data_IF_073794727720
#
_entry.id   IF_073794727720
#
_cell.length_a   1.000
_cell.length_b   1.000
_cell.length_c   1.000
_cell.angle_alpha   90.00
_cell.angle_beta   90.00
_cell.angle_gamma   90.00
#
_symmetry.space_group_name_H-M   'P 1'
#
loop_
_entity.id
_entity.type
_entity.pdbx_description
1 polymer ?
#
# COMPACT_ATOMS: atom_id res chain seq x y z
N UNK A 1 -3.94 -22.46 16.48
CA UNK A 1 -5.35 -21.69 17.07
C UNK A 1 -5.24 -22.19 18.28
N UNK A 2 -5.56 -23.62 18.89
CA UNK A 2 -5.87 -24.00 20.00
C UNK A 2 -5.63 -23.56 20.93
N UNK A 3 -3.76 -23.96 20.70
CA UNK A 3 -2.44 -23.52 21.60
C UNK A 3 -2.60 -22.29 21.80
N UNK A 4 -3.11 -21.36 20.75
CA UNK A 4 -2.69 -20.01 21.30
C UNK A 4 -4.27 -19.21 22.20
N UNK A 5 -5.65 -20.13 22.10
CA UNK A 5 -6.46 -19.66 23.10
C UNK A 5 -6.06 -20.23 24.13
N UNK A 6 -5.82 -21.38 24.54
CA UNK A 6 -5.06 -22.34 25.28
C UNK A 6 -3.83 -21.40 26.15
N UNK A 7 -3.15 -20.42 25.76
CA UNK A 7 -2.05 -20.04 25.98
C UNK A 7 -2.87 -18.45 26.44
N UNK A 8 -3.81 -18.07 26.23
CA UNK A 8 -4.57 -16.78 26.38
C UNK A 8 -3.29 -15.89 25.16
N UNK A 9 -2.44 -16.13 24.09
CA UNK A 9 -1.93 -15.17 23.34
C UNK A 9 -1.24 -16.24 22.46
N UNK A 10 -0.92 -15.13 21.01
CA UNK A 10 -0.54 -16.10 19.97
C UNK A 10 0.26 -16.71 19.80
N UNK A 11 0.27 -17.69 19.09
CA UNK A 11 1.82 -18.58 18.83
C UNK A 11 2.13 -18.16 17.49
N UNK A 12 3.88 -18.48 17.64
CA UNK A 12 4.59 -17.89 16.16
C UNK A 12 4.45 -19.43 15.34
N UNK A 13 4.39 -19.13 13.88
CA UNK A 13 4.17 -20.45 12.80
C UNK A 13 5.22 -20.87 12.25
N UNK A 14 6.00 -19.25 12.30
CA UNK A 14 7.61 -19.56 11.53
C UNK A 14 8.73 -19.37 12.22
N UNK A 15 9.65 -19.27 12.28
CA UNK A 15 11.07 -19.38 12.95
C UNK A 15 11.61 -18.13 12.13
N UNK A 16 11.24 -18.02 10.80
CA UNK A 16 11.62 -16.97 9.80
C UNK A 16 11.06 -15.77 9.30
N UNK A 17 12.05 -15.15 8.56
CA UNK A 17 10.68 -14.36 7.87
C UNK A 17 10.65 -14.66 6.49
N UNK A 18 9.83 -14.51 6.35
CA UNK A 18 9.27 -15.09 4.41
C UNK A 18 8.81 -14.02 3.21
N UNK A 19 8.70 -13.00 3.96
CA UNK A 19 8.56 -12.25 2.92
C UNK A 19 9.89 -10.66 3.01
N UNK A 20 10.43 -10.02 1.75
CA UNK A 20 10.90 -8.79 2.61
C UNK A 20 10.51 -8.06 2.75
N UNK A 21 10.84 -7.19 4.00
CA UNK A 21 10.46 -5.96 4.39
C UNK A 21 11.67 -5.13 4.31
N UNK A 22 11.49 -4.03 3.93
CA UNK A 22 12.21 -2.79 3.33
C UNK A 22 12.74 -2.10 4.70
N UNK A 23 13.73 -2.20 4.86
CA UNK A 23 14.17 -0.99 6.41
C UNK A 23 13.73 0.50 6.07
N UNK A 24 13.00 0.70 5.06
CA UNK A 24 12.33 2.23 5.00
C UNK A 24 10.68 1.70 3.97
N UNK A 25 10.31 1.11 4.68
CA UNK A 25 8.89 1.00 3.90
C UNK A 25 7.85 2.35 4.13
N UNK A 26 7.14 2.43 3.23
CA UNK A 26 6.29 3.76 3.61
C UNK A 26 5.01 3.04 3.82
N UNK A 27 4.32 3.27 4.70
CA UNK A 27 2.90 3.06 5.38
C UNK A 27 2.24 3.74 4.99
N UNK A 28 0.53 3.47 4.30
CA UNK A 28 -0.84 4.43 3.87
C UNK A 28 -1.87 3.43 5.05
N UNK A 29 -2.66 4.55 5.28
CA UNK A 29 -3.22 3.61 6.39
C UNK A 29 -4.66 4.93 5.88
N UNK A 30 -5.26 4.34 4.67
CA UNK A 30 -6.38 4.65 4.48
C UNK A 30 -7.91 4.85 4.88
N UNK A 31 -8.54 6.01 5.58
CA UNK A 31 -9.95 6.27 5.90
C UNK A 31 -11.26 6.16 4.94
N UNK A 32 -12.18 5.41 4.91
CA UNK A 32 -13.19 5.82 3.66
C UNK A 32 -14.47 5.92 4.44
N UNK A 33 -15.50 6.08 3.67
CA UNK A 33 -17.00 6.47 3.72
C UNK A 33 -17.71 4.80 3.90
N UNK A 34 -18.31 4.30 4.86
CA UNK A 34 -18.93 3.41 4.66
C UNK A 34 -20.23 3.78 3.65
N UNK A 35 -20.53 2.41 2.76
CA UNK A 35 -21.24 2.99 1.65
C UNK A 35 -21.14 3.82 0.95
N UNK A 36 -19.88 4.43 0.42
CA UNK A 36 -19.34 4.80 -0.80
C UNK A 36 -18.53 4.60 -0.64
N UNK A 37 -18.63 3.66 -2.45
CA UNK A 37 -17.11 3.24 -2.75
C UNK A 37 -16.09 4.37 -2.96
N UNK A 38 -14.67 4.38 -2.42
CA UNK A 38 -13.96 4.89 -3.19
C UNK A 38 -14.10 6.66 -2.91
N UNK A 39 -14.89 6.75 -1.68
CA UNK A 39 -14.85 8.50 -1.38
C UNK A 39 -13.94 8.27 -0.29
N UNK A 40 -12.55 9.25 0.14
CA UNK A 40 -11.85 8.99 1.23
C UNK A 40 -12.23 10.08 2.23
N UNK A 41 -12.28 9.13 3.29
CA UNK A 41 -12.58 10.34 4.62
C UNK A 41 -11.61 11.38 5.24
N UNK A 42 -10.13 10.41 4.71
CA UNK A 42 -9.01 10.79 4.77
C UNK A 42 -7.72 9.82 4.71
N UNK A 43 -6.56 9.85 5.07
CA UNK A 43 -5.34 8.55 5.43
C UNK A 43 -4.30 9.21 5.99
N UNK A 44 -3.73 8.31 6.91
CA UNK A 44 -1.92 8.67 7.40
C UNK A 44 -1.47 8.40 6.29
N UNK A 45 -0.42 8.79 5.70
CA UNK A 45 1.02 8.58 5.01
C UNK A 45 2.13 8.44 5.50
N UNK A 46 3.25 7.72 5.39
CA UNK A 46 4.81 8.20 5.68
C UNK A 46 5.35 7.43 5.71
N UNK A 47 7.14 7.30 5.62
CA UNK A 47 8.03 6.78 6.04
C UNK A 47 8.56 6.28 7.32
N UNK A 48 8.40 7.10 8.14
CA UNK A 48 8.81 7.20 9.57
C UNK A 48 7.87 7.89 10.17
N UNK A 49 7.78 7.44 11.66
CA UNK A 49 6.67 7.43 12.65
C UNK A 49 6.33 9.01 12.93
N UNK A 50 7.84 9.99 12.73
CA UNK A 50 8.04 11.13 12.95
C UNK A 50 7.50 12.01 12.06
N UNK A 51 7.16 11.34 10.56
CA UNK A 51 7.12 12.42 9.66
C UNK A 51 6.04 11.87 9.26
N UNK A 52 5.09 11.29 10.03
CA UNK A 52 3.75 10.63 9.38
C UNK A 52 3.02 11.95 9.07
N UNK A 53 2.15 11.93 7.77
CA UNK A 53 1.06 13.13 7.27
C UNK A 53 -0.21 12.67 7.17
N UNK A 54 -1.13 13.46 8.08
CA UNK A 54 -2.45 12.93 8.16
C UNK A 54 -3.58 13.88 6.89
N UNK A 55 -4.30 13.44 6.02
CA UNK A 55 -5.16 14.45 5.22
C UNK A 55 -6.20 13.81 5.41
N UNK A 56 -6.57 14.69 5.17
CA UNK A 56 -8.61 14.66 5.35
C UNK A 56 -9.43 15.10 4.53
N UNK A 57 -10.34 14.36 4.11
CA UNK A 57 -11.55 15.62 3.16
C UNK A 57 -12.81 15.35 4.34
N UNK A 58 -12.84 16.90 4.37
CA UNK A 58 -14.29 17.58 5.23
C UNK A 58 -15.69 16.95 4.78
N UNK A 59 -15.50 17.10 3.14
CA UNK A 59 -16.55 16.89 2.70
C UNK A 59 -16.14 15.77 1.54
N UNK A 60 -16.55 14.49 1.90
CA UNK A 60 -16.15 13.28 0.48
C UNK A 60 -16.80 13.48 -0.64
N UNK A 61 -18.74 14.01 -0.31
CA UNK A 61 -18.77 14.05 -1.82
C UNK A 61 -18.46 15.50 -2.77
N UNK A 62 -17.83 16.08 -1.98
CA UNK A 62 -17.34 17.25 -3.15
C UNK A 62 -16.05 16.54 -3.62
N UNK A 63 -16.18 17.14 -4.97
CA UNK A 63 -15.11 16.69 -5.71
C UNK A 63 -13.93 17.63 -6.25
N UNK A 64 -13.93 18.67 -5.61
CA UNK A 64 -12.60 19.42 -5.82
C UNK A 64 -11.63 19.12 -4.17
N UNK A 65 -12.61 18.95 -3.17
CA UNK A 65 -11.78 18.89 -1.93
C UNK A 65 -11.42 17.25 -2.46
N UNK A 66 -11.82 16.30 -2.95
CA UNK A 66 -11.11 14.86 -3.48
C UNK A 66 -9.94 15.02 -4.20
N UNK A 67 -10.31 15.93 -5.36
CA UNK A 67 -9.37 16.52 -5.91
C UNK A 67 -7.91 16.54 -5.00
N UNK A 68 -8.18 17.78 -4.24
CA UNK A 68 -7.10 17.95 -3.43
C UNK A 68 -6.33 16.74 -2.64
N UNK A 69 -7.70 15.98 -2.12
CA UNK A 69 -7.11 15.17 -1.01
C UNK A 69 -6.02 14.13 -1.86
N UNK A 70 -6.22 13.86 -3.05
CA UNK A 70 -5.58 12.94 -4.35
C UNK A 70 -4.22 14.20 -4.71
N UNK A 71 -4.43 14.98 -4.55
CA UNK A 71 -3.20 15.92 -5.13
C UNK A 71 -2.11 15.82 -3.84
N UNK A 72 -2.69 15.80 -2.93
CA UNK A 72 -1.93 15.83 -1.77
C UNK A 72 -0.93 14.34 -1.22
N UNK A 73 -2.57 13.56 -1.37
CA UNK A 73 -1.47 12.08 -1.19
C UNK A 73 -0.48 12.08 -1.90
N UNK A 74 -0.33 12.51 -3.65
CA UNK A 74 0.24 12.01 -4.88
C UNK A 74 1.78 13.12 -4.05
N UNK A 75 1.98 14.04 -3.81
CA UNK A 75 2.93 14.92 -3.33
C UNK A 75 3.65 14.53 -2.19
N UNK A 76 2.57 13.48 -1.34
CA UNK A 76 3.47 12.22 -0.25
C UNK A 76 3.97 10.91 -0.91
N UNK A 77 3.42 10.76 -1.79
CA UNK A 77 3.82 9.15 -2.46
C UNK A 77 5.17 9.05 -3.05
N UNK A 78 4.63 9.89 -4.17
CA UNK A 78 5.56 9.96 -5.61
C UNK A 78 7.10 10.49 -5.21
N UNK A 79 7.36 11.38 -4.37
CA UNK A 79 8.83 11.32 -4.38
C UNK A 79 9.66 10.10 -3.41
N UNK A 80 8.50 9.32 -2.82
CA UNK A 80 9.09 8.10 -2.29
C UNK A 80 9.17 7.02 -3.41
N UNK A 81 8.09 6.92 -4.45
CA UNK A 81 8.04 6.18 -5.48
C UNK A 81 9.05 5.99 -6.11
N UNK A 82 9.07 7.33 -7.02
CA UNK A 82 10.21 7.77 -7.70
C UNK A 82 11.76 7.81 -7.52
N UNK A 83 12.26 7.63 -6.64
CA UNK A 83 13.06 8.00 -5.70
C UNK A 83 13.74 6.71 -5.78
N UNK A 84 13.05 5.64 -6.07
CA UNK A 84 13.93 4.32 -6.22
C UNK A 84 14.65 4.14 -7.79
N UNK A 85 13.98 5.21 -8.52
CA UNK A 85 14.59 5.15 -10.11
C UNK A 85 15.97 5.77 -10.30
N UNK A 86 16.25 6.60 -9.21
CA UNK A 86 17.37 7.64 -9.15
C UNK A 86 18.32 6.66 -9.42
N UNK A 87 18.67 5.55 -8.79
CA UNK A 87 19.57 4.44 -8.23
C UNK A 87 19.29 2.94 -8.97
N UNK A 88 19.94 3.15 -10.28
CA UNK A 88 20.36 2.05 -10.83
C UNK A 88 21.43 1.19 -11.57
N UNK A 89 21.67 -0.06 -11.52
CA UNK A 89 22.53 -0.81 -12.40
C UNK A 89 22.25 -1.27 -13.97
N UNK A 90 23.30 -1.00 -14.60
CA UNK A 90 22.92 -1.42 -15.87
C UNK A 90 23.71 -2.53 -16.52
N UNK A 91 22.86 -3.13 -17.11
CA UNK A 91 23.01 -4.26 -17.80
C UNK A 91 22.90 -4.57 -18.95
N UNK A 92 23.61 -5.50 -19.96
CA UNK A 92 23.21 -5.66 -21.48
C UNK A 92 22.09 -6.59 -21.62
N UNK A 93 21.19 -6.36 -22.60
CA UNK A 93 20.02 -7.46 -22.41
C UNK A 93 19.95 -7.73 -24.28
N UNK A 94 19.99 -8.57 -24.73
CA UNK A 94 19.74 -8.81 -26.69
C UNK A 94 18.08 -8.87 -26.74
N UNK A 95 17.96 -7.68 -27.09
CA UNK A 95 16.67 -7.09 -28.04
C UNK A 95 16.59 -7.19 -29.26
N UNK A 96 15.84 -7.51 -29.40
CA UNK A 96 15.24 -7.35 -31.27
C UNK A 96 15.03 -5.66 -31.80
N UNK A 97 16.23 -5.59 -32.65
CA UNK A 97 15.84 -4.15 -33.12
C UNK A 97 14.15 -4.07 -34.09
N UNK A 98 13.76 -3.09 -33.70
CA UNK A 98 12.28 -3.33 -34.12
C UNK A 98 12.55 -3.36 -35.83
N UNK A 99 13.32 -2.47 -36.68
CA UNK A 99 13.49 -1.89 -37.73
C UNK A 99 14.18 -3.36 -38.59
N UNK A 100 15.30 -3.80 -37.86
CA UNK A 100 16.56 -4.42 -38.79
C UNK A 100 16.34 -5.62 -38.34
N UNK A 101 15.39 -6.18 -37.62
CA UNK A 101 14.78 -8.13 -37.01
C UNK A 101 16.19 -8.21 -36.50
N UNK A 102 17.21 -7.81 -36.12
CA UNK A 102 18.60 -8.02 -35.47
C UNK A 102 18.74 -8.24 -34.12
N UNK A 103 19.21 -8.79 -33.69
CA UNK A 103 19.48 -9.26 -31.98
C UNK A 103 20.69 -8.43 -32.07
N UNK A 104 20.52 -6.88 -31.10
CA UNK A 104 21.70 -6.27 -30.48
C UNK A 104 21.51 -6.37 -29.12
N UNK A 105 22.70 -5.78 -28.13
CA UNK A 105 22.87 -5.67 -27.17
C UNK A 105 22.72 -4.47 -26.71
N UNK A 106 21.79 -4.33 -26.25
CA UNK A 106 21.16 -2.75 -25.64
C UNK A 106 21.77 -2.59 -24.30
N UNK A 107 21.90 -1.49 -23.87
CA UNK A 107 22.08 -1.42 -22.20
C UNK A 107 20.60 -1.03 -21.69
N UNK A 108 20.40 -1.46 -20.54
CA UNK A 108 18.82 -1.78 -20.00
C UNK A 108 19.41 -0.75 -18.31
N UNK A 109 18.67 -0.02 -18.00
CA UNK A 109 18.72 0.48 -16.54
C UNK A 109 17.70 -0.97 -15.40
N UNK A 110 18.12 -1.36 -14.64
CA UNK A 110 17.93 -1.99 -13.46
C UNK A 110 17.48 -0.78 -11.85
N UNK A 111 15.94 -0.66 -11.30
CA UNK A 111 16.51 0.11 -9.96
C UNK A 111 17.51 -0.90 -9.43
N UNK A 112 17.70 -0.72 -8.08
CA UNK A 112 18.69 -1.33 -7.53
C UNK A 112 17.94 -2.08 -6.03
N UNK A 113 16.82 -1.25 -5.89
CA UNK A 113 16.15 -1.62 -4.86
C UNK A 113 14.59 -1.21 -5.59
N UNK A 114 13.24 -1.68 -4.72
CA UNK A 114 11.99 -1.13 -5.23
C UNK A 114 11.39 -0.71 -3.69
N UNK A 115 10.40 -0.11 -4.14
CA UNK A 115 9.31 0.89 -2.87
C UNK A 115 8.56 -0.30 -2.90
N UNK A 116 8.45 -0.35 -1.34
CA UNK A 116 7.78 -1.08 -0.45
C UNK A 116 6.62 -0.30 0.41
N UNK A 117 5.42 -0.65 -0.04
CA UNK A 117 4.37 0.23 0.89
C UNK A 117 3.54 -1.12 1.44
N UNK A 118 3.00 -0.25 2.70
CA UNK A 118 2.46 -1.39 3.38
C UNK A 118 0.80 -0.53 3.91
N UNK A 119 0.08 -1.53 3.81
CA UNK A 119 -1.47 -1.08 4.58
C UNK A 119 -1.78 -1.99 5.59
N UNK A 120 -3.21 -1.65 6.30
CA UNK A 120 -2.90 -1.85 7.45
C UNK A 120 -3.58 -3.79 7.52
N UNK A 121 -4.45 -3.76 6.47
CA UNK A 121 -4.88 -4.69 6.16
C UNK A 121 -5.61 -5.03 4.55
N UNK A 122 -6.45 -6.13 4.03
CA UNK A 122 -6.52 -6.18 2.80
C UNK A 122 -7.53 -5.80 2.64
N UNK A 123 -8.34 -4.87 3.09
CA UNK A 123 -9.14 -3.31 2.23
C UNK A 123 -8.63 -2.89 1.93
N UNK A 124 -7.15 -2.19 2.66
CA UNK A 124 -6.21 -1.08 2.28
C UNK A 124 -5.84 -1.53 0.82
N UNK A 125 -5.54 -2.61 0.76
CA UNK A 125 -4.96 -3.29 -0.92
C UNK A 125 -5.80 -3.27 -1.95
N UNK A 126 -7.17 -3.40 -1.75
CA UNK A 126 -8.31 -3.58 -2.88
C UNK A 126 -8.44 -1.58 -2.51
N UNK A 127 -8.47 -0.78 -1.42
CA UNK A 127 -8.59 0.72 -2.09
C UNK A 127 -7.61 1.27 -2.78
N UNK A 128 -6.41 0.54 -2.40
CA UNK A 128 -4.97 1.18 -3.66
C UNK A 128 -5.28 0.85 -4.76
N UNK A 129 -5.57 -0.42 -5.40
CA UNK A 129 -6.34 -0.75 -6.40
C UNK A 129 -7.87 0.25 -6.71
N UNK A 130 -8.51 0.71 -5.52
CA UNK A 130 -9.81 1.18 -6.66
C UNK A 130 -9.20 2.69 -6.84
N UNK A 131 -8.18 3.51 -6.04
CA UNK A 131 -7.87 4.46 -6.38
C UNK A 131 -7.05 4.61 -7.65
N UNK A 132 -6.18 3.63 -8.17
CA UNK A 132 -5.25 3.43 -9.39
C UNK A 132 -6.05 3.48 -10.35
N UNK A 133 -7.08 2.74 -10.44
CA UNK A 133 -8.17 2.69 -11.14
C UNK A 133 -9.14 4.17 -11.37
N UNK A 134 -9.40 5.29 -10.39
CA UNK A 134 -10.34 6.01 -10.52
C UNK A 134 -9.32 7.41 -11.07
N UNK A 135 -7.95 7.04 -11.01
CA UNK A 135 -6.77 8.13 -11.08
C UNK A 135 -6.61 7.87 -12.20
N UNK A 136 -5.75 6.86 -12.73
CA UNK A 136 -4.61 6.89 -13.85
C UNK A 136 -4.99 7.65 -15.04
N UNK A 137 -6.14 7.98 -15.33
CA UNK A 137 -6.44 8.44 -16.82
C UNK A 137 -7.11 10.04 -16.73
N UNK A 138 -7.33 10.58 -15.81
CA UNK A 138 -7.71 12.00 -15.60
C UNK A 138 -7.20 12.36 -16.21
N UNK A 139 -7.87 13.22 -16.95
CA UNK A 139 -7.06 14.71 -17.74
C UNK A 139 -6.64 15.51 -16.64
N UNK A 140 -5.80 16.18 -17.67
CA UNK A 140 -5.22 17.42 -16.71
C UNK A 140 -5.39 18.67 -17.27
N UNK A 141 -5.13 19.75 -17.10
CA UNK A 141 -5.10 21.24 -18.06
C UNK A 141 -4.15 20.87 -19.00
N UNK A 142 -2.96 20.54 -18.94
CA UNK A 142 -1.90 20.87 -19.99
C UNK A 142 -2.75 19.74 -20.70
N UNK A 143 -2.97 18.69 -21.11
CA UNK A 143 -3.95 17.49 -21.61
C UNK A 143 -4.63 18.14 -22.72
N UNK A 144 -5.90 18.79 -22.06
CA UNK A 144 -6.86 19.64 -22.58
C UNK A 144 -7.27 20.74 -21.58
N UNK A 145 -7.33 21.75 -22.02
CA UNK A 145 -7.34 22.75 -21.82
C UNK A 145 -9.35 23.19 -21.25
N UNK A 146 -10.03 22.63 -22.08
CA UNK A 146 -11.30 22.50 -22.13
C UNK A 146 -11.67 21.77 -20.84
N UNK A 147 -11.22 20.91 -20.39
CA UNK A 147 -11.44 19.41 -19.50
C UNK A 147 -12.33 20.73 -18.14
N UNK A 148 -13.48 20.61 -17.61
CA UNK A 148 -14.45 21.18 -16.93
C UNK A 148 -13.85 21.17 -15.64
N UNK A 149 -12.76 19.82 -15.25
CA UNK A 149 -12.26 19.16 -14.14
C UNK A 149 -11.08 18.77 -14.03
N UNK A 150 -10.11 19.79 -14.04
CA UNK A 150 -8.61 19.27 -14.90
C UNK A 150 -8.32 18.65 -13.43
N UNK A 151 -7.55 17.65 -13.23
CA UNK A 151 -6.34 17.47 -11.73
C UNK A 151 -4.75 17.87 -12.12
N UNK A 152 -4.37 18.17 -11.08
CA UNK A 152 -3.13 18.25 -11.51
C UNK A 152 -2.24 17.21 -11.36
N UNK A 153 -0.91 17.14 -12.84
CA UNK A 153 -0.54 15.76 -13.62
C UNK A 153 0.10 14.81 -12.35
N UNK A 154 0.01 15.18 -11.40
CA UNK A 154 1.16 14.19 -10.37
C UNK A 154 -0.55 13.21 -9.59
N UNK A 155 -2.01 13.81 -10.03
CA UNK A 155 -2.97 12.83 -9.82
C UNK A 155 -2.91 11.41 -10.62
N UNK A 156 -2.65 11.47 -11.82
CA UNK A 156 -2.26 10.57 -12.86
C UNK A 156 -1.31 9.64 -12.55
N UNK A 157 -0.41 10.11 -12.27
CA UNK A 157 0.60 9.77 -12.04
C UNK A 157 0.44 9.04 -10.87
N UNK A 158 0.00 9.44 -10.07
CA UNK A 158 0.04 8.71 -8.51
C UNK A 158 -0.83 7.45 -8.82
N UNK A 159 -2.05 7.76 -9.92
CA UNK A 159 -3.23 6.45 -10.38
C UNK A 159 -2.15 5.40 -11.35
N UNK A 160 -0.59 5.66 -12.15
CA UNK A 160 -0.36 4.48 -12.28
C UNK A 160 0.42 3.81 -11.67
N UNK A 161 0.97 4.85 -10.57
CA UNK A 161 1.58 4.21 -9.78
C UNK A 161 0.64 3.12 -8.56
N UNK A 162 -0.06 3.19 -8.04
CA UNK A 162 -1.16 2.70 -7.43
C UNK A 162 -1.64 1.10 -8.01
N UNK A 163 -1.64 1.72 -9.08
CA UNK A 163 -2.34 0.42 -10.35
C UNK A 163 -1.15 -0.88 -10.38
N UNK A 164 -0.08 0.18 -10.49
CA UNK A 164 0.77 -1.15 -10.45
C UNK A 164 1.70 -1.62 -9.10
N UNK A 165 1.37 -0.68 -7.99
CA UNK A 165 1.35 -1.89 -6.79
C UNK A 165 0.65 -2.56 -6.60
N UNK A 166 -0.84 -2.10 -6.99
CA UNK A 166 -1.80 -2.62 -6.95
C UNK A 166 -2.22 -4.40 -7.68
N UNK A 167 -1.81 -4.52 -8.89
CA UNK A 167 -1.12 -5.63 -9.44
C UNK A 167 -0.22 -6.33 -9.50
N UNK A 168 0.65 -5.70 -8.44
CA UNK A 168 2.01 -6.51 -8.07
C UNK A 168 1.50 -6.98 -6.75
N UNK A 169 0.39 -6.64 -5.97
CA UNK A 169 0.28 -7.25 -4.71
C UNK A 169 -0.51 -9.02 -5.23
N UNK A 170 -1.49 -8.98 -6.11
CA UNK A 170 -1.38 -10.35 -6.77
C UNK A 170 -0.66 -11.17 -7.27
N UNK A 171 0.40 -10.52 -7.57
CA UNK A 171 1.46 -11.46 -7.73
C UNK A 171 2.19 -12.07 -6.85
N UNK A 172 2.17 -13.74 -6.75
CA UNK A 172 3.05 -14.53 -5.44
C UNK A 172 4.63 -14.13 -4.79
N UNK A 173 5.00 -14.13 -4.36
CA UNK A 173 6.13 -13.42 -3.90
C UNK A 173 6.44 -12.01 -3.95
N UNK A 174 5.63 -11.21 -4.44
CA UNK A 174 6.19 -9.46 -4.60
C UNK A 174 5.70 -8.99 -3.73
N UNK A 175 6.39 -8.17 -2.86
CA UNK A 175 6.87 -7.25 -1.50
C UNK A 175 6.68 -5.85 -1.91
N UNK A 176 5.91 -5.44 -3.23
CA UNK A 176 5.82 -4.01 -3.11
C UNK A 176 5.25 -3.57 -2.77
N UNK A 177 3.40 -4.22 -2.40
CA UNK A 177 2.13 -4.00 -1.67
C UNK A 177 1.84 -4.78 -0.44
N UNK A 178 1.97 -4.83 0.46
CA UNK A 178 1.76 -5.53 1.82
C UNK A 178 0.43 -5.25 2.73
N UNK A 179 -0.32 -6.25 2.89
CA UNK A 179 -1.10 -5.44 4.21
C UNK A 179 -0.76 -6.35 5.69
N UNK A 180 -0.55 -5.69 6.27
CA UNK A 180 0.33 -5.67 7.22
C UNK A 180 -0.65 -6.56 8.40
N UNK A 181 -1.92 -6.96 8.16
CA UNK A 181 -2.44 -8.54 8.81
C UNK A 181 -2.34 -9.72 8.41
N UNK A 182 -2.12 -9.52 6.74
CA UNK A 182 -1.68 -10.53 5.70
C UNK A 182 -0.06 -10.99 6.32
N UNK A 183 0.86 -10.04 6.65
CA UNK A 183 2.15 -10.56 6.73
C UNK A 183 2.49 -11.14 8.29
N UNK A 184 1.43 -10.66 9.08
CA UNK A 184 1.25 -11.17 10.56
C UNK A 184 0.31 -12.69 10.71
N UNK A 185 -0.37 -12.30 10.01
CA UNK A 185 -1.15 -13.75 10.12
C UNK A 185 -0.63 -15.16 9.05
N UNK A 186 0.80 -14.63 8.77
CA UNK A 186 1.56 -15.61 8.45
C UNK A 186 2.45 -16.27 9.41
N UNK A 187 2.47 -15.23 10.43
CA UNK A 187 4.03 -15.95 10.97
C UNK A 187 3.08 -15.94 12.68
N UNK A 188 1.65 -15.60 13.01
CA UNK A 188 1.58 -15.86 14.18
C UNK A 188 -0.15 -16.42 13.84
N UNK A 189 -0.24 -17.44 15.03
CA UNK A 189 -1.72 -18.11 15.16
C UNK A 189 -2.29 -17.64 16.04
N UNK A 190 -3.63 -16.87 15.85
CA UNK A 190 -4.18 -16.63 17.02
C UNK A 190 -5.29 -17.28 17.84
N UNK A 191 -6.34 -16.68 18.65
CA UNK A 191 -7.48 -17.61 18.73
C UNK A 191 -8.50 -16.98 18.24
N UNK A 192 -8.45 -15.99 17.04
CA UNK A 192 -9.28 -15.36 16.17
C UNK A 192 -9.70 -16.34 14.86
N UNK A 193 -10.69 -15.76 13.89
CA UNK A 193 -11.31 -16.19 12.96
C UNK A 193 -10.19 -15.63 11.90
N UNK A 194 -10.04 -15.99 10.31
CA UNK A 194 -9.29 -15.46 9.72
C UNK A 194 -10.28 -14.11 9.48
N UNK A 195 -11.35 -13.22 9.53
CA UNK A 195 -11.61 -12.42 9.42
C UNK A 195 -11.70 -11.55 11.12
N UNK A 196 -11.82 -11.86 11.89
CA UNK A 196 -11.47 -10.99 12.45
C UNK A 196 -9.78 -10.53 13.09
N UNK A 197 -9.30 -11.77 12.56
CA UNK A 197 -7.38 -11.27 12.22
C UNK A 197 -7.58 -10.17 10.93
N UNK A 198 -8.40 -9.58 10.31
CA UNK A 198 -8.67 -8.39 9.36
C UNK A 198 -8.63 -6.95 10.18
N UNK A 199 -9.16 -7.38 11.29
CA UNK A 199 -8.99 -6.04 12.31
C UNK A 199 -7.35 -5.82 13.25
N UNK A 200 -6.62 -4.95 12.39
CA UNK A 200 -5.10 -5.23 12.86
C UNK A 200 -5.01 -4.63 14.27
N UNK A 201 -6.02 -4.45 15.03
CA UNK A 201 -5.96 -3.53 16.64
C UNK A 201 -5.65 -5.11 17.10
N UNK A 202 -6.78 -5.65 17.45
CA UNK A 202 -7.04 -7.29 17.16
C UNK A 202 -6.45 -7.74 17.16
N UNK A 203 -5.88 -8.25 16.04
CA UNK A 203 -4.31 -8.62 16.03
C UNK A 203 -2.95 -8.68 16.76
N UNK A 204 -2.92 -6.94 16.48
CA UNK A 204 -1.81 -6.95 17.58
C UNK A 204 -1.88 -7.32 18.80
N UNK A 205 -3.31 -7.14 19.22
CA UNK A 205 -3.54 -7.52 20.98
C UNK A 205 -3.06 -8.97 21.31
N UNK A 206 -3.84 -9.76 20.44
CA UNK A 206 -3.56 -11.17 20.15
C UNK A 206 -1.60 -11.67 20.44
N UNK A 207 -0.99 -10.51 19.79
CA UNK A 207 0.43 -11.07 19.55
C UNK A 207 1.05 -10.16 20.44
N UNK A 208 0.86 -9.18 20.93
CA UNK A 208 1.52 -8.10 21.81
C UNK A 208 0.29 -7.98 22.96
N UNK A 209 -0.70 -8.53 23.39
CA UNK A 209 -1.43 -8.05 24.49
C UNK A 209 -0.54 -7.60 26.04
N UNK A 210 -1.57 -6.05 26.30
CA UNK A 210 -1.08 -5.42 27.61
C UNK A 210 -0.55 -6.34 28.85
N UNK A 211 -0.19 -6.02 29.58
CA UNK A 211 0.50 -7.01 30.76
C UNK A 211 -0.83 -6.78 31.57
N UNK A 212 -0.92 -7.71 31.97
CA UNK A 212 -2.54 -8.32 33.04
C UNK A 212 -4.04 -8.90 32.29
N UNK A 213 -3.47 -8.66 30.81
CA UNK A 213 -4.95 -8.95 30.04
C UNK A 213 -4.70 -10.31 28.74
N UNK A 214 -5.26 -11.17 29.18
CA UNK A 214 -5.27 -12.21 28.00
C UNK A 214 -5.10 -11.68 26.74
N UNK A 215 -4.89 -12.49 25.33
CA UNK A 215 -4.77 -11.55 23.85
C UNK A 215 -6.59 -12.00 23.27
N UNK A 216 -7.44 -12.64 24.30
CA UNK A 216 -8.79 -12.03 23.36
C UNK A 216 -9.97 -11.01 24.06
N UNK A 217 -9.44 -10.89 25.82
CA UNK A 217 -9.44 -9.77 26.66
C UNK A 217 -8.81 -8.47 25.41
N UNK A 218 -7.93 -8.20 25.10
CA UNK A 218 -7.38 -7.26 24.88
C UNK A 218 -7.84 -7.16 23.23
N UNK A 219 -7.79 -7.96 22.51
CA UNK A 219 -8.75 -7.84 20.99
C UNK A 219 -10.13 -7.26 21.02
N UNK A 220 -10.76 -7.97 22.28
CA UNK A 220 -12.02 -7.41 22.57
C UNK A 220 -12.12 -5.91 22.63
N UNK A 221 -11.17 -5.61 23.20
CA UNK A 221 -11.08 -3.79 23.68
C UNK A 221 -10.21 -3.59 22.55
N UNK A 222 -10.43 -3.36 21.46
CA UNK A 222 -9.22 -2.74 20.32
C UNK A 222 -10.10 -2.10 19.29
#
# INVERSE_FOLDING_TARGET
>A
QAEAVAAGRARPLTTVRHRHLSPTPMVFVPLTTAGETGAPLGAMVGGARDDASLLVVPQPRDRDLRFAFLAGLAERMLPYLEGFADDVDTELRKETDPVTGKRTEVEVELCRDAPQVIVPSGSGVEYVRLLGRSTRFRRTAEDDPDEPHPVPARVPLLGRWLTHLGERALTPGSSLLLSMTGLLSRHWATGQSGLEDQHLGALLAWIDPPGGTDGAEAAAAA
#
